data_IF_614080620561
#
_entry.id   IF_614080620561
#
_cell.length_a   1.000
_cell.length_b   1.000
_cell.length_c   1.000
_cell.angle_alpha   90.00
_cell.angle_beta   90.00
_cell.angle_gamma   90.00
#
_symmetry.space_group_name_H-M   'P 1'
#
loop_
_entity.id
_entity.type
_entity.pdbx_description
1 polymer ?
#
# COMPACT_ATOMS: atom_id res chain seq x y z
N UNK A 1 -9.53 -36.76 -16.95
CA UNK A 1 -9.90 -36.85 -15.20
C UNK A 1 -10.20 -36.23 -15.14
N UNK A 2 -11.51 -36.03 -14.40
CA UNK A 2 -12.16 -34.77 -13.50
C UNK A 2 -11.86 -34.72 -12.36
N UNK A 3 -10.74 -34.30 -11.66
CA UNK A 3 -11.23 -34.34 -9.75
C UNK A 3 -12.31 -33.63 -9.50
N UNK A 4 -13.21 -34.41 -9.09
CA UNK A 4 -14.60 -34.13 -8.37
C UNK A 4 -13.63 -34.08 -6.41
N UNK A 5 -13.28 -33.27 -6.25
CA UNK A 5 -13.61 -32.78 -4.52
C UNK A 5 -14.61 -32.47 -4.37
N UNK A 6 -14.96 -33.96 -3.52
CA UNK A 6 -16.28 -34.19 -2.30
C UNK A 6 -15.44 -32.83 -1.09
N UNK A 7 -16.11 -31.62 -0.96
CA UNK A 7 -16.05 -30.74 0.31
C UNK A 7 -17.09 -31.43 0.88
N UNK A 8 -16.14 -32.23 2.21
CA UNK A 8 -16.70 -32.70 3.57
C UNK A 8 -16.81 -31.29 4.04
N UNK A 9 -18.15 -31.10 4.75
CA UNK A 9 -18.67 -30.55 5.73
C UNK A 9 -17.70 -30.83 7.20
N UNK A 10 -17.11 -31.76 7.14
CA UNK A 10 -16.57 -32.53 8.75
C UNK A 10 -15.35 -32.07 8.79
N UNK A 11 -15.07 -31.51 7.51
CA UNK A 11 -13.14 -31.34 7.68
C UNK A 11 -12.73 -29.74 8.35
N UNK A 12 -13.73 -29.50 8.43
CA UNK A 12 -13.86 -27.50 9.12
C UNK A 12 -13.87 -27.37 10.38
N UNK A 13 -12.75 -27.33 10.79
CA UNK A 13 -12.40 -27.01 12.03
C UNK A 13 -13.10 -25.94 13.03
N UNK A 14 -13.36 -25.72 14.26
CA UNK A 14 -13.93 -24.75 14.69
C UNK A 14 -13.47 -23.06 14.19
N UNK A 15 -12.30 -23.55 14.59
CA UNK A 15 -11.48 -22.36 14.17
C UNK A 15 -11.04 -21.64 12.59
N UNK A 16 -11.17 -22.68 11.43
CA UNK A 16 -12.04 -22.43 10.39
C UNK A 16 -12.84 -21.58 10.44
N UNK A 17 -14.04 -22.33 10.49
CA UNK A 17 -15.45 -21.63 10.56
C UNK A 17 -15.44 -20.24 11.73
N UNK A 18 -14.69 -19.99 12.34
CA UNK A 18 -14.61 -18.97 13.08
C UNK A 18 -13.71 -17.57 12.35
N UNK A 19 -12.92 -17.71 11.61
CA UNK A 19 -11.96 -17.07 10.85
C UNK A 19 -12.66 -16.22 9.62
N UNK A 20 -12.90 -18.07 8.72
CA UNK A 20 -14.75 -17.46 7.52
C UNK A 20 -15.84 -17.09 8.11
N UNK A 21 -16.34 -16.97 9.25
CA UNK A 21 -17.69 -16.42 9.71
C UNK A 21 -17.12 -14.36 10.23
N UNK A 22 -15.50 -14.40 11.13
CA UNK A 22 -15.06 -13.13 11.34
C UNK A 22 -14.78 -12.23 9.80
N UNK A 23 -14.40 -13.44 8.98
CA UNK A 23 -14.19 -12.30 7.45
C UNK A 23 -15.25 -11.94 7.18
N UNK A 24 -16.70 -12.51 6.92
CA UNK A 24 -17.75 -12.17 6.36
C UNK A 24 -18.57 -11.59 7.47
N UNK A 25 -18.57 -10.71 8.54
CA UNK A 25 -19.21 -10.25 9.31
C UNK A 25 -18.36 -8.98 9.60
N UNK A 26 -16.86 -8.71 9.32
CA UNK A 26 -16.44 -7.60 8.66
C UNK A 26 -16.35 -7.32 7.44
N UNK A 27 -16.68 -7.76 6.37
CA UNK A 27 -17.44 -7.48 5.92
C UNK A 27 -18.80 -6.17 5.71
N UNK A 28 -19.44 -7.00 6.48
CA UNK A 28 -20.67 -6.30 6.65
C UNK A 28 -20.60 -4.96 7.17
N UNK A 29 -19.53 -4.95 7.92
CA UNK A 29 -19.70 -3.73 9.04
C UNK A 29 -19.09 -2.68 8.10
N UNK A 30 -20.07 -1.64 8.20
CA UNK A 30 -19.96 -0.37 7.27
C UNK A 30 -18.59 0.20 7.70
N UNK A 31 -17.87 0.42 6.74
CA UNK A 31 -16.60 1.09 6.56
C UNK A 31 -16.78 2.59 7.39
N UNK A 32 -15.75 2.92 8.03
CA UNK A 32 -15.84 4.10 8.77
C UNK A 32 -15.92 5.51 7.88
N UNK A 33 -16.57 6.23 7.96
CA UNK A 33 -16.69 7.69 6.67
C UNK A 33 -15.20 8.78 7.28
N UNK A 34 -14.77 9.18 6.12
CA UNK A 34 -13.19 9.97 6.90
C UNK A 34 -14.01 11.16 6.74
N UNK A 35 -14.09 11.68 7.84
CA UNK A 35 -14.74 13.32 8.11
C UNK A 35 -13.75 14.21 8.55
N UNK A 36 -12.61 14.17 8.47
CA UNK A 36 -12.03 14.69 9.42
C UNK A 36 -10.26 14.11 8.74
N UNK A 37 -9.21 15.03 9.27
CA UNK A 37 -7.71 14.73 9.22
C UNK A 37 -7.27 13.67 10.18
N UNK A 38 -7.68 13.20 11.09
CA UNK A 38 -7.25 12.24 11.68
C UNK A 38 -7.77 10.67 10.86
N UNK A 39 -9.34 10.72 10.35
CA UNK A 39 -9.61 9.64 9.84
C UNK A 39 -8.89 9.76 8.49
N UNK A 40 -8.45 10.51 7.95
CA UNK A 40 -7.52 10.89 6.74
C UNK A 40 -6.75 10.24 6.52
N UNK A 41 -5.76 10.34 7.67
CA UNK A 41 -4.54 10.09 8.20
C UNK A 41 -4.71 8.50 8.83
N UNK A 42 -5.02 8.04 9.18
CA UNK A 42 -5.25 6.58 9.40
C UNK A 42 -5.53 5.87 7.97
N UNK A 43 -6.63 6.57 7.44
CA UNK A 43 -7.00 5.49 5.92
C UNK A 43 -5.89 6.18 5.37
N UNK A 44 -4.89 6.65 4.75
CA UNK A 44 -3.69 6.98 4.06
C UNK A 44 -2.47 6.30 4.80
N UNK A 45 -2.36 6.25 5.98
CA UNK A 45 -1.39 4.89 6.32
C UNK A 45 -1.56 4.05 6.39
N UNK A 46 -2.47 3.08 6.49
CA UNK A 46 -3.35 1.73 6.53
C UNK A 46 -3.19 1.07 5.02
N UNK A 47 -3.71 2.05 4.01
CA UNK A 47 -3.97 1.96 3.01
C UNK A 47 -2.50 1.70 2.13
N UNK A 48 -1.25 2.73 2.37
CA UNK A 48 0.00 2.19 1.53
C UNK A 48 0.21 1.22 2.47
N UNK A 49 0.58 1.12 3.82
CA UNK A 49 0.79 -0.48 4.48
C UNK A 49 0.07 -1.65 3.32
N UNK A 50 -0.48 -1.33 3.44
CA UNK A 50 -1.55 -2.68 2.65
C UNK A 50 -1.28 -2.90 1.30
N UNK A 51 -1.51 -2.01 0.58
CA UNK A 51 -1.01 -2.46 -0.94
C UNK A 51 0.78 -2.42 -1.12
N UNK A 52 1.39 -1.84 -0.36
CA UNK A 52 2.86 -2.05 0.21
C UNK A 52 2.90 -4.34 0.38
N UNK A 53 2.17 -4.69 1.24
CA UNK A 53 2.60 -5.65 1.48
C UNK A 53 1.73 -6.35 1.09
N UNK A 54 0.79 -6.45 0.34
CA UNK A 54 0.29 -7.45 -0.85
C UNK A 54 0.85 -6.94 -2.21
N UNK A 55 1.55 -5.84 -2.69
CA UNK A 55 1.90 -6.07 -3.72
C UNK A 55 3.19 -6.81 -3.86
N UNK A 56 4.07 -6.24 -2.72
CA UNK A 56 5.76 -7.07 -2.38
C UNK A 56 5.41 -8.17 -2.41
N UNK A 57 4.53 -8.92 -1.36
CA UNK A 57 4.74 -10.41 -1.20
C UNK A 57 3.55 -11.57 -2.22
N UNK A 58 2.89 -10.51 -3.16
CA UNK A 58 2.34 -11.82 -4.15
C UNK A 58 3.38 -11.75 -5.42
N UNK A 59 4.20 -10.50 -5.22
CA UNK A 59 4.93 -10.51 -6.35
C UNK A 59 6.60 -11.69 -6.23
N UNK A 60 6.61 -11.66 -4.75
CA UNK A 60 7.85 -12.73 -4.20
C UNK A 60 7.28 -13.87 -4.22
N UNK A 61 5.94 -14.19 -4.10
CA UNK A 61 5.33 -15.92 -3.88
C UNK A 61 5.14 -15.81 -5.20
N UNK A 62 5.05 -15.41 -6.25
CA UNK A 62 4.90 -15.40 -7.93
C UNK A 62 6.43 -15.99 -8.29
N UNK A 63 7.32 -15.14 -7.33
CA UNK A 63 9.20 -15.86 -7.99
C UNK A 63 9.65 -16.85 -7.91
N UNK A 64 9.83 -17.13 -5.94
CA UNK A 64 10.05 -17.52 -4.92
C UNK A 64 9.37 -18.95 -4.90
N UNK A 65 7.76 -18.97 -5.26
CA UNK A 65 6.99 -19.94 -5.07
C UNK A 65 6.06 -19.99 -3.93
N UNK A 66 5.56 -20.97 -3.77
CA UNK A 66 4.41 -21.21 -2.60
C UNK A 66 5.10 -21.40 -0.91
N UNK A 67 6.55 -21.72 -1.32
CA UNK A 67 7.51 -22.04 -0.08
C UNK A 67 8.24 -20.76 -0.01
N UNK A 68 8.04 -19.76 -0.36
CA UNK A 68 9.12 -18.33 -0.20
C UNK A 68 8.89 -17.89 1.32
N UNK A 69 8.47 -18.59 1.90
CA UNK A 69 8.36 -18.10 3.72
C UNK A 69 9.46 -18.92 4.16
N UNK A 70 9.57 -19.93 3.69
CA UNK A 70 10.70 -20.50 4.17
C UNK A 70 11.89 -20.36 3.89
N UNK A 71 12.57 -19.04 3.30
CA UNK A 71 13.52 -18.45 2.96
C UNK A 71 13.43 -17.55 3.59
N UNK A 72 12.21 -16.98 4.53
CA UNK A 72 13.11 -16.04 5.49
C UNK A 72 13.86 -16.02 6.97
N UNK A 73 13.95 -17.56 7.22
CA UNK A 73 15.12 -17.58 7.83
C UNK A 73 16.48 -17.16 7.00
N UNK A 74 16.91 -17.11 6.14
CA UNK A 74 18.23 -16.25 5.53
C UNK A 74 18.15 -14.75 5.68
N UNK A 75 18.55 -14.39 6.78
CA UNK A 75 19.08 -12.81 7.40
C UNK A 75 19.42 -12.09 5.64
N UNK A 76 20.02 -12.42 5.05
CA UNK A 76 19.98 -11.13 4.07
C UNK A 76 19.36 -11.08 3.17
N UNK A 77 18.12 -12.42 2.76
CA UNK A 77 16.41 -12.16 2.22
C UNK A 77 16.03 -11.28 2.87
N UNK A 78 15.79 -11.91 4.27
CA UNK A 78 15.03 -11.14 5.19
C UNK A 78 15.35 -9.06 5.27
N UNK A 79 16.56 -9.09 5.55
CA UNK A 79 17.28 -7.70 5.70
C UNK A 79 16.77 -6.94 4.10
N UNK A 80 16.65 -7.85 3.23
CA UNK A 80 16.80 -7.07 1.68
C UNK A 80 15.26 -6.95 1.24
N UNK A 81 14.41 -7.79 2.25
CA UNK A 81 12.60 -7.83 1.77
C UNK A 81 12.40 -6.48 3.05
N UNK A 82 13.10 -6.21 3.83
CA UNK A 82 12.75 -5.47 4.91
C UNK A 82 12.87 -3.62 4.11
N UNK A 83 14.16 -4.06 3.71
CA UNK A 83 14.43 -2.71 2.91
C UNK A 83 13.58 -2.11 1.78
N UNK A 84 13.14 -3.68 0.81
CA UNK A 84 12.12 -3.10 -0.48
C UNK A 84 10.74 -2.94 0.78
N UNK A 85 10.41 -3.03 1.53
CA UNK A 85 9.13 -2.66 2.43
C UNK A 85 9.45 -1.48 2.33
N UNK A 86 9.87 -0.75 3.40
CA UNK A 86 10.20 0.51 3.46
C UNK A 86 10.37 1.67 2.26
N UNK A 87 11.18 1.04 1.68
CA UNK A 87 11.33 2.32 0.42
C UNK A 87 10.09 1.91 -0.63
N UNK A 88 9.37 1.52 -0.46
CA UNK A 88 7.77 1.28 -1.11
C UNK A 88 7.34 1.64 -0.19
N UNK A 89 6.84 1.48 0.90
CA UNK A 89 5.70 1.87 1.51
C UNK A 89 5.68 3.33 1.44
N UNK A 90 7.09 4.16 2.08
CA UNK A 90 7.51 5.78 2.03
C UNK A 90 6.80 5.85 0.34
N UNK A 91 7.20 5.72 -0.44
CA UNK A 91 6.77 6.47 -1.76
C UNK A 91 5.17 6.24 -2.10
N UNK A 92 4.74 4.94 -1.85
CA UNK A 92 3.34 4.77 -2.03
C UNK A 92 2.34 5.61 -0.87
N UNK A 93 2.71 5.99 0.27
CA UNK A 93 2.61 6.68 1.40
C UNK A 93 2.54 8.54 0.76
N UNK A 94 3.67 8.63 -0.63
CA UNK A 94 3.42 9.91 -0.88
C UNK A 94 2.37 9.81 -1.44
N UNK A 95 1.99 8.80 -3.00
CA UNK A 95 1.13 8.73 -3.55
C UNK A 95 -0.07 8.63 -3.28
N UNK A 96 -0.32 8.64 -2.28
CA UNK A 96 -1.89 8.50 -1.48
C UNK A 96 -1.91 9.51 -0.95
N UNK A 97 -1.26 10.43 -0.38
CA UNK A 97 -1.14 11.47 0.49
C UNK A 97 -1.15 12.66 -1.02
N UNK A 98 -0.51 12.81 -1.78
CA UNK A 98 -1.13 13.82 -2.84
C UNK A 98 -2.30 13.76 -3.60
N UNK A 99 -2.38 12.49 -4.06
CA UNK A 99 -4.01 11.93 -4.34
C UNK A 99 -4.73 12.14 -3.39
N UNK A 100 -4.99 11.97 -2.28
CA UNK A 100 -5.93 12.44 -1.36
C UNK A 100 -6.16 14.27 -1.64
N UNK A 101 -5.36 14.66 -1.44
CA UNK A 101 -5.16 16.17 -0.76
C UNK A 101 -5.84 16.86 -2.22
N UNK A 102 -4.93 16.62 -3.65
CA UNK A 102 -5.35 16.72 -4.50
C UNK A 102 -7.01 16.55 -4.64
N UNK A 103 -7.81 15.31 -4.63
CA UNK A 103 -8.83 14.94 -4.74
C UNK A 103 -9.87 15.80 -3.65
N UNK A 104 -9.54 15.81 -2.39
CA UNK A 104 -9.98 17.09 -1.55
C UNK A 104 -10.27 18.19 -1.72
N UNK A 105 -9.18 19.08 -2.28
CA UNK A 105 -9.21 20.11 -2.81
C UNK A 105 -10.02 20.54 -3.64
N UNK A 106 -10.13 19.64 -4.79
CA UNK A 106 -11.01 19.80 -6.11
C UNK A 106 -12.60 19.37 -5.83
N UNK A 107 -12.91 18.26 -5.22
CA UNK A 107 -14.28 17.86 -4.70
C UNK A 107 -15.08 18.35 -3.93
N UNK A 108 -14.26 18.55 -2.38
CA UNK A 108 -14.76 19.38 -1.16
C UNK A 108 -14.14 20.97 -0.68
N UNK A 109 -13.27 21.37 -1.75
CA UNK A 109 -12.85 22.70 -1.65
C UNK A 109 -11.69 22.99 -0.38
N UNK A 110 -11.15 22.27 -0.14
CA UNK A 110 -10.12 22.14 1.08
C UNK A 110 -9.06 22.74 0.30
N UNK A 111 -8.73 23.94 0.73
CA UNK A 111 -7.64 24.65 0.28
C UNK A 111 -5.90 24.56 1.04
N UNK A 112 -6.05 24.20 2.40
CA UNK A 112 -5.04 23.71 3.13
C UNK A 112 -4.23 22.37 2.05
N UNK A 113 -3.57 22.48 1.53
CA UNK A 113 -2.53 21.18 1.26
C UNK A 113 -1.39 21.80 2.17
N UNK A 114 -1.24 22.48 2.50
CA UNK A 114 -0.13 22.23 3.50
C UNK A 114 -0.27 21.11 4.59
N UNK A 115 -1.25 20.62 5.01
CA UNK A 115 -1.67 20.20 6.25
C UNK A 115 -1.41 18.33 5.68
N UNK A 116 -0.82 18.17 4.30
CA UNK A 116 -0.47 17.18 3.46
C UNK A 116 1.25 16.71 4.30
N UNK A 117 1.92 17.93 4.39
CA UNK A 117 3.20 17.74 5.33
C UNK A 117 3.01 17.23 6.27
N UNK A 118 1.48 17.92 7.45
CA UNK A 118 1.53 17.53 8.68
C UNK A 118 1.21 15.92 8.54
N UNK A 119 0.18 15.61 8.12
CA UNK A 119 0.11 14.43 8.13
C UNK A 119 1.20 13.21 7.84
N UNK A 120 2.16 13.67 6.43
CA UNK A 120 2.95 12.51 5.93
C UNK A 120 4.28 12.76 7.29
N UNK A 121 4.56 13.48 7.94
CA UNK A 121 5.68 13.76 9.50
C UNK A 121 5.24 13.06 9.99
N UNK A 122 3.65 13.14 10.60
CA UNK A 122 3.10 12.40 11.64
C UNK A 122 2.81 10.80 11.43
N UNK A 123 2.64 10.41 10.23
CA UNK A 123 2.77 9.29 9.63
C UNK A 123 4.06 9.11 10.00
N UNK A 124 5.55 8.76 9.39
CA UNK A 124 7.05 8.68 9.91
C UNK A 124 6.97 8.91 10.87
N UNK A 125 6.97 9.63 12.06
CA UNK A 125 7.11 9.46 13.77
C UNK A 125 6.65 8.05 14.18
N UNK A 126 5.08 7.65 14.07
CA UNK A 126 4.73 6.74 14.41
C UNK A 126 5.16 5.43 13.40
N UNK A 127 5.75 5.60 11.96
CA UNK A 127 6.36 4.55 11.95
C UNK A 127 7.90 4.20 12.36
N UNK A 128 8.45 5.28 12.66
CA UNK A 128 9.61 4.87 13.58
C UNK A 128 9.65 4.17 14.73
N UNK A 129 8.36 4.09 15.22
CA UNK A 129 8.15 3.52 16.80
C UNK A 129 7.85 2.27 15.87
N UNK A 130 7.25 1.85 14.92
CA UNK A 130 7.40 0.41 13.97
C UNK A 130 8.92 -0.57 13.99
N UNK A 131 9.80 0.64 13.83
CA UNK A 131 11.39 0.06 13.59
C UNK A 131 11.58 0.96 12.08
N UNK A 132 10.95 2.01 11.75
CA UNK A 132 11.79 2.73 10.56
C UNK A 132 12.92 2.88 11.08
N UNK A 133 13.79 2.46 10.02
CA UNK A 133 15.66 3.41 10.09
C UNK A 133 15.14 5.05 9.65
N UNK A 134 15.90 5.56 11.03
CA UNK A 134 15.70 7.20 10.71
C UNK A 134 16.66 7.91 9.65
N UNK A 135 17.41 6.70 8.90
CA UNK A 135 17.82 7.51 7.78
C UNK A 135 17.07 7.45 6.48
N UNK A 136 16.00 6.41 6.61
CA UNK A 136 14.75 6.65 5.48
C UNK A 136 13.88 7.35 6.31
N UNK A 137 13.63 7.54 7.15
CA UNK A 137 12.42 8.71 7.68
C UNK A 137 13.28 10.48 7.08
N UNK A 138 14.78 10.24 7.27
CA UNK A 138 15.50 11.43 6.39
C UNK A 138 14.78 12.01 5.26
N UNK A 139 15.15 10.69 4.45
CA UNK A 139 15.23 10.70 2.56
C UNK A 139 13.99 10.50 2.55
N UNK A 140 13.18 9.89 3.50
CA UNK A 140 11.57 10.10 3.12
C UNK A 140 11.21 11.94 3.17
N UNK A 141 11.40 12.67 3.98
CA UNK A 141 10.89 13.98 3.97
C UNK A 141 11.25 14.87 3.07
N UNK A 142 12.79 14.45 2.87
CA UNK A 142 13.44 15.16 1.98
C UNK A 142 12.72 14.80 0.30
N UNK A 143 12.16 13.96 0.14
CA UNK A 143 12.01 13.18 -1.35
C UNK A 143 10.46 13.80 -1.06
N UNK A 144 9.94 13.83 -0.35
CA UNK A 144 8.28 14.40 0.17
C UNK A 144 8.29 15.99 -0.38
N UNK A 145 9.27 16.95 0.43
CA UNK A 145 9.45 18.12 -0.09
C UNK A 145 9.57 18.54 -1.34
N UNK A 146 10.79 17.80 -2.07
CA UNK A 146 10.91 18.09 -3.81
C UNK A 146 9.71 17.37 -4.56
N UNK A 147 8.81 16.68 -3.49
CA UNK A 147 7.86 16.27 -4.82
C UNK A 147 6.31 17.08 -4.88
N UNK A 148 6.41 17.81 -3.62
CA UNK A 148 5.29 18.48 -3.30
C UNK A 148 5.31 19.77 -3.98
N UNK A 149 6.67 20.75 -3.73
CA UNK A 149 6.98 21.63 -4.80
C UNK A 149 6.44 21.34 -6.71
N UNK A 150 6.35 19.62 -6.74
CA UNK A 150 6.24 19.35 -8.22
C UNK A 150 4.71 19.63 -8.62
N UNK A 151 3.91 18.99 -7.34
CA UNK A 151 2.56 18.43 -7.32
C UNK A 151 1.83 19.61 -8.77
N UNK A 152 0.96 19.55 -9.35
CA UNK A 152 -0.19 20.63 -9.76
C UNK A 152 -1.32 20.01 -9.14
N UNK A 153 -1.31 20.51 -7.81
CA UNK A 153 -2.76 20.24 -6.76
C UNK A 153 -4.13 20.01 -7.71
N UNK A 154 -4.49 20.95 -8.86
CA UNK A 154 -5.57 21.11 -9.01
C UNK A 154 -5.71 19.47 -10.40
N UNK A 155 -4.71 18.79 -10.53
CA UNK A 155 -4.99 18.14 -11.63
C UNK A 155 -4.19 16.40 -11.10
N UNK A 156 -3.33 16.46 -10.07
CA UNK A 156 -2.95 15.13 -9.28
C UNK A 156 -3.43 13.91 -9.34
N UNK A 157 -4.71 14.68 -8.82
CA UNK A 157 -5.91 13.27 -8.57
C UNK A 157 -6.46 12.64 -9.95
N UNK A 158 -5.96 12.84 -11.31
CA UNK A 158 -6.14 12.47 -12.15
C UNK A 158 -4.96 12.25 -13.16
N UNK A 159 -3.85 12.53 -13.00
CA UNK A 159 -2.51 12.75 -13.70
C UNK A 159 -1.69 11.24 -13.53
N UNK A 160 -2.35 10.01 -13.37
CA UNK A 160 -1.39 8.57 -12.72
C UNK A 160 -0.63 8.78 -11.84
N UNK A 161 -1.42 9.39 -10.41
CA UNK A 161 -0.99 9.70 -9.39
C UNK A 161 -0.08 8.12 -8.58
N UNK A 162 -0.20 7.23 -8.75
CA UNK A 162 0.64 5.91 -8.39
C UNK A 162 1.40 4.97 -9.23
N UNK A 163 1.63 5.96 -10.28
CA UNK A 163 3.19 5.83 -10.96
C UNK A 163 4.39 5.53 -10.52
N UNK A 164 4.65 6.35 -8.81
CA UNK A 164 5.66 6.31 -8.70
C UNK A 164 6.18 5.19 -7.29
N UNK A 165 4.90 4.76 -6.92
CA UNK A 165 4.96 3.45 -6.15
C UNK A 165 5.24 2.37 -6.97
N UNK A 166 4.32 2.11 -8.27
CA UNK A 166 4.71 1.02 -9.15
C UNK A 166 6.03 1.07 -9.34
N UNK A 167 6.56 2.29 -9.90
CA UNK A 167 7.59 2.00 -10.63
C UNK A 167 8.99 1.66 -8.94
N UNK A 168 8.55 1.79 -7.89
CA UNK A 168 9.11 1.40 -6.70
C UNK A 168 8.85 0.23 -6.38
N UNK A 169 7.91 -0.28 -6.31
CA UNK A 169 8.26 -1.78 -6.42
C UNK A 169 8.88 -2.75 -7.02
N UNK A 170 9.02 -1.91 -8.73
CA UNK A 170 10.03 -2.83 -9.67
C UNK A 170 11.25 -2.72 -9.19
N UNK A 171 11.62 -1.13 -8.50
CA UNK A 171 12.54 -0.83 -8.09
C UNK A 171 13.46 -1.87 -7.09
N UNK A 172 12.87 -1.77 -5.88
CA UNK A 172 13.03 -2.30 -4.61
C UNK A 172 13.14 -3.55 -4.61
N UNK A 173 11.78 -4.33 -5.33
CA UNK A 173 11.65 -5.70 -4.96
C UNK A 173 12.74 -6.95 -5.02
N UNK A 174 13.63 -7.42 -4.21
CA UNK A 174 14.65 -8.40 -3.74
C UNK A 174 14.27 -9.71 -5.15
N UNK A 175 14.37 -9.39 -6.03
CA UNK A 175 14.43 -10.58 -7.69
C UNK A 175 15.16 -10.20 -8.47
N UNK A 176 16.20 -11.04 -8.67
CA UNK A 176 16.90 -10.66 -9.99
C UNK A 176 16.87 -9.92 -11.19
N UNK A 177 17.52 -8.84 -11.48
CA UNK A 177 17.51 -7.85 -12.39
C UNK A 177 16.63 -8.58 -13.84
N UNK A 178 17.10 -9.53 -14.17
CA UNK A 178 17.10 -10.06 -15.52
C UNK A 178 15.52 -10.51 -15.36
N UNK A 179 14.72 -11.28 -14.29
CA UNK A 179 13.60 -11.60 -14.18
C UNK A 179 13.01 -10.44 -13.71
N UNK A 180 13.22 -9.53 -13.15
CA UNK A 180 12.40 -7.86 -13.08
C UNK A 180 12.48 -7.47 -14.50
N UNK A 181 13.50 -7.52 -15.54
CA UNK A 181 12.55 -6.94 -16.54
C UNK A 181 11.97 -7.38 -17.27
N UNK A 182 12.03 -9.23 -17.61
CA UNK A 182 10.92 -9.63 -18.16
C UNK A 182 9.78 -9.52 -17.39
N UNK A 183 9.34 -9.40 -16.29
CA UNK A 183 7.70 -8.97 -15.71
C UNK A 183 7.78 -7.40 -15.22
N UNK A 184 8.45 -6.38 -16.13
CA UNK A 184 8.02 -4.79 -15.55
C UNK A 184 7.01 -4.71 -16.02
N UNK A 185 5.73 -4.90 -16.99
CA UNK A 185 4.55 -4.71 -17.37
C UNK A 185 3.73 -5.31 -16.36
N UNK A 186 4.36 -6.56 -15.84
CA UNK A 186 3.39 -7.17 -14.67
C UNK A 186 2.93 -7.01 -13.46
N UNK A 187 5.01 -6.16 -13.11
CA UNK A 187 4.56 -5.65 -12.15
C UNK A 187 4.09 -4.50 -11.81
N UNK A 188 4.45 -3.19 -12.43
CA UNK A 188 3.96 -2.66 -12.48
C UNK A 188 2.10 -1.85 -12.50
N UNK A 189 1.26 -3.01 -13.85
CA UNK A 189 -0.18 -2.87 -13.31
C UNK A 189 -0.42 -3.62 -12.13
N UNK A 190 -0.09 -4.63 -11.37
CA UNK A 190 0.14 -5.16 -10.37
C UNK A 190 -0.36 -4.30 -9.20
N UNK A 191 0.48 -3.33 -8.79
CA UNK A 191 0.27 -2.07 -8.64
C UNK A 191 -1.06 -0.80 -8.61
N UNK A 192 -0.61 -0.46 -9.83
CA UNK A 192 -1.44 0.13 -10.20
C UNK A 192 -3.09 -0.25 -9.86
N UNK A 193 -3.68 -2.04 -10.18
CA UNK A 193 -4.69 -2.21 -10.28
C UNK A 193 -4.95 -2.27 -8.47
N UNK A 194 -4.13 -2.58 -7.41
CA UNK A 194 -4.27 -2.81 -6.26
C UNK A 194 -4.99 -0.33 -6.45
N UNK A 195 -4.29 0.44 -6.23
CA UNK A 195 -4.54 1.52 -6.20
C UNK A 195 -6.13 1.69 -6.90
N UNK A 196 -6.17 1.38 -8.13
CA UNK A 196 -7.79 1.30 -8.11
C UNK A 196 -8.73 1.44 -7.41
N UNK A 197 -8.98 -0.20 -6.97
CA UNK A 197 -9.51 -0.73 -5.50
C UNK A 197 -9.71 0.38 -4.57
N UNK A 198 -8.41 1.25 -4.28
CA UNK A 198 -8.33 2.20 -3.46
C UNK A 198 -9.20 3.70 -3.30
N UNK A 199 -8.54 3.67 -5.06
CA UNK A 199 -9.13 5.18 -5.42
C UNK A 199 -11.20 5.29 -4.97
N UNK A 200 -11.39 3.86 -5.38
CA UNK A 200 -12.93 3.76 -5.61
C UNK A 200 -13.28 4.09 -3.94
N UNK A 201 -12.50 3.05 -2.91
CA UNK A 201 -12.62 3.34 -1.68
C UNK A 201 -12.63 4.28 -1.16
N UNK A 202 -11.32 4.91 -1.35
CA UNK A 202 -11.51 6.51 -0.79
C UNK A 202 -12.94 7.55 -1.47
N UNK A 203 -13.06 7.60 -2.65
CA UNK A 203 -14.18 8.05 -2.97
C UNK A 203 -15.74 7.99 -2.41
N UNK A 204 -15.81 6.51 -2.36
CA UNK A 204 -17.05 6.57 -1.52
C UNK A 204 -17.36 6.62 0.67
N UNK A 205 -15.60 6.76 0.44
CA UNK A 205 -15.91 6.72 2.14
C UNK A 205 -15.59 8.35 2.41
N UNK A 206 -14.96 9.22 1.52
CA UNK A 206 -14.38 10.48 1.76
C UNK A 206 -16.04 11.45 1.86
N UNK A 207 -16.25 12.11 3.32
CA UNK A 207 -17.18 13.26 3.33
C UNK A 207 -16.44 14.02 4.36
N UNK A 208 -15.81 15.37 3.79
CA UNK A 208 -15.10 16.13 4.28
C UNK A 208 -15.71 17.60 4.40
#
# INVERSE_FOLDING_TARGET
>A
MVLKYKFNLKDISLEDFRVYFFALFKALIPKKKIKNISDLETFIQKKSAWVTQVTLYSYLKTRMGTKYVLHFDNEILLSSINKAKWNIYIVALQDLTFYSFSYIRNFFNYQDVEKSKDIFFSILENEKKNGMPDEIIIEAKKTFAERFLKISWDQHYNSLPFNDSALALYKWAPIADELKKLDRKIVLNSMILKWDNIKEEFQKLIDF
#
